data_IF_775249357862
#
_entry.id   IF_775249357862
#
_cell.length_a   1.000
_cell.length_b   1.000
_cell.length_c   1.000
_cell.angle_alpha   90.00
_cell.angle_beta   90.00
_cell.angle_gamma   90.00
#
_symmetry.space_group_name_H-M   'P 1'
#
loop_
_entity.id
_entity.type
_entity.pdbx_description
1 polymer ?
#
# COMPACT_ATOMS: atom_id res chain seq x y z
N UNK A 1 4.96 -28.69 -33.21
CA UNK A 1 3.69 -28.01 -33.42
C UNK A 1 4.45 -27.05 -33.68
N UNK A 2 4.64 -25.99 -34.85
CA UNK A 2 4.97 -24.81 -35.13
C UNK A 2 4.98 -23.44 -34.25
N UNK A 3 6.42 -23.17 -34.05
CA UNK A 3 5.91 -22.12 -33.08
C UNK A 3 5.16 -20.50 -33.55
N UNK A 4 4.17 -20.46 -33.49
CA UNK A 4 2.69 -19.31 -33.82
C UNK A 4 3.81 -18.00 -33.67
N UNK A 5 4.11 -17.20 -34.30
CA UNK A 5 4.13 -15.80 -34.54
C UNK A 5 2.76 -14.98 -34.02
N UNK A 6 2.96 -14.45 -32.76
CA UNK A 6 1.72 -13.98 -32.09
C UNK A 6 1.89 -12.69 -31.05
N UNK A 7 1.06 -11.55 -30.76
CA UNK A 7 1.60 -11.00 -29.34
C UNK A 7 1.45 -10.89 -28.21
N UNK A 8 2.03 -10.39 -27.20
CA UNK A 8 1.82 -11.36 -26.00
C UNK A 8 0.43 -11.33 -25.36
N UNK A 9 0.55 -12.12 -24.49
CA UNK A 9 -1.28 -11.68 -23.96
C UNK A 9 -0.80 -11.26 -22.31
N UNK A 10 -1.35 -10.07 -22.56
CA UNK A 10 -0.64 -9.74 -20.64
C UNK A 10 -2.19 -9.36 -20.32
N UNK A 11 -2.50 -9.69 -18.53
CA UNK A 11 -3.33 -9.73 -17.81
C UNK A 11 -3.15 -8.74 -17.04
N UNK A 12 -3.98 -8.40 -16.36
CA UNK A 12 -4.48 -7.37 -15.21
C UNK A 12 -5.45 -7.85 -14.70
N UNK A 13 -4.91 -7.98 -13.28
CA UNK A 13 -6.14 -8.68 -12.03
C UNK A 13 -6.33 -7.67 -10.94
N UNK A 14 -7.32 -7.62 -10.76
CA UNK A 14 -8.18 -6.60 -10.00
C UNK A 14 -8.54 -4.98 -10.43
N UNK A 15 -9.32 -4.73 -10.86
CA UNK A 15 -9.74 -3.61 -11.00
C UNK A 15 -10.32 -2.57 -10.04
N UNK A 16 -9.37 -2.36 -8.90
CA UNK A 16 -9.00 -1.44 -7.88
C UNK A 16 -8.64 0.13 -8.06
N UNK A 17 -8.18 0.97 -7.31
CA UNK A 17 -7.45 2.29 -7.67
C UNK A 17 -6.71 2.44 -8.21
N UNK A 18 -5.95 1.09 -8.36
CA UNK A 18 -4.61 1.01 -8.88
C UNK A 18 -5.10 0.21 -10.26
N UNK A 19 -5.46 -0.81 -10.05
CA UNK A 19 -5.65 -2.02 -11.46
C UNK A 19 -6.37 -1.28 -12.52
N UNK A 20 -7.15 0.01 -12.42
CA UNK A 20 -7.91 0.53 -13.45
C UNK A 20 -6.82 1.38 -14.07
N UNK A 21 -5.95 2.58 -13.75
CA UNK A 21 -5.31 2.84 -14.01
C UNK A 21 -4.35 2.19 -15.17
N UNK A 22 -3.67 1.31 -14.71
CA UNK A 22 -2.47 0.74 -15.24
C UNK A 22 -3.08 0.08 -16.39
N UNK A 23 -4.24 -0.80 -16.43
CA UNK A 23 -4.77 -1.32 -17.62
C UNK A 23 -5.19 -0.19 -18.46
N UNK A 24 -5.52 0.59 -18.15
CA UNK A 24 -5.93 2.08 -18.98
C UNK A 24 -4.48 2.47 -19.75
N UNK A 25 -3.51 2.53 -18.87
CA UNK A 25 -2.06 2.78 -19.75
C UNK A 25 -1.66 1.37 -20.46
N UNK A 26 -1.59 0.86 -20.64
CA UNK A 26 -1.20 -0.60 -21.25
C UNK A 26 -2.40 -0.62 -22.50
N UNK A 27 -3.47 -0.14 -22.25
CA UNK A 27 -4.28 -0.38 -23.59
C UNK A 27 -4.21 0.72 -24.28
N UNK A 28 -3.56 2.32 -23.78
CA UNK A 28 -3.33 3.19 -24.81
C UNK A 28 -1.90 2.94 -25.35
N UNK A 29 -1.47 2.89 -24.49
CA UNK A 29 0.59 2.79 -24.99
C UNK A 29 1.04 1.91 -25.93
N UNK A 30 0.28 0.49 -25.41
CA UNK A 30 0.83 -1.09 -26.22
C UNK A 30 0.50 -0.94 -28.20
N UNK A 31 -0.13 -0.50 -28.66
CA UNK A 31 -0.14 -0.07 -29.87
C UNK A 31 -0.51 -1.85 -30.46
N UNK A 32 -1.42 -2.01 -30.60
CA UNK A 32 -1.51 -3.86 -30.67
C UNK A 32 -0.38 -4.68 -30.83
N UNK A 33 0.40 -4.32 -30.14
CA UNK A 33 1.74 -5.36 -29.26
C UNK A 33 1.22 -6.29 -28.69
N UNK A 34 0.15 -6.12 -27.45
CA UNK A 34 -0.37 -7.46 -26.53
C UNK A 34 -1.93 -7.27 -27.01
N UNK A 35 -2.48 -8.65 -26.34
CA UNK A 35 -3.82 -8.97 -26.19
C UNK A 35 -3.90 -8.85 -24.50
N UNK A 36 -4.59 -7.74 -24.26
CA UNK A 36 -5.00 -7.33 -22.89
C UNK A 36 -6.39 -7.55 -22.54
N UNK A 37 -6.03 -8.59 -21.38
CA UNK A 37 -6.82 -9.79 -20.55
C UNK A 37 -7.15 -8.81 -19.35
N UNK A 38 -8.16 -8.53 -18.68
CA UNK A 38 -8.74 -7.83 -17.84
C UNK A 38 -9.61 -8.59 -16.77
N UNK A 39 -9.64 -9.10 -15.65
CA UNK A 39 -10.10 -9.84 -14.46
C UNK A 39 -10.51 -8.92 -13.26
N UNK A 40 -11.78 -8.95 -12.75
CA UNK A 40 -12.66 -8.83 -11.67
C UNK A 40 -13.30 -9.77 -11.33
N UNK A 41 -13.40 -9.57 -9.89
CA UNK A 41 -14.74 -10.82 -9.59
C UNK A 41 -15.96 -10.55 -9.64
N UNK A 42 -16.00 -8.81 -9.92
CA UNK A 42 -17.10 -8.71 -10.53
C UNK A 42 -17.13 -8.30 -11.60
N UNK A 43 -18.02 -9.14 -12.72
CA UNK A 43 -17.49 -9.34 -14.12
C UNK A 43 -17.97 -7.40 -15.24
N UNK A 44 -19.44 -7.22 -14.03
CA UNK A 44 -19.69 -5.81 -14.37
C UNK A 44 -18.76 -4.74 -14.51
N UNK A 45 -17.79 -4.44 -13.21
CA UNK A 45 -16.44 -3.99 -13.16
C UNK A 45 -15.37 -4.25 -14.29
N UNK A 46 -15.36 -5.17 -14.99
CA UNK A 46 -14.30 -5.72 -15.85
C UNK A 46 -14.97 -5.02 -17.69
N UNK A 47 -16.41 -5.23 -17.42
CA UNK A 47 -17.06 -4.64 -18.38
C UNK A 47 -16.89 -3.20 -18.78
N UNK A 48 -16.79 -2.53 -17.85
CA UNK A 48 -16.99 -0.93 -17.46
C UNK A 48 -15.97 -0.61 -17.78
N UNK A 49 -14.83 -0.97 -17.31
CA UNK A 49 -13.65 -0.97 -17.70
C UNK A 49 -13.22 -1.03 -19.12
N UNK A 50 -13.50 -1.89 -19.34
CA UNK A 50 -13.38 -2.23 -21.04
C UNK A 50 -14.14 -1.18 -22.05
N UNK A 51 -15.61 -0.98 -21.48
CA UNK A 51 -16.34 0.05 -22.25
C UNK A 51 -15.70 1.62 -22.45
N UNK A 52 -15.16 2.03 -21.45
CA UNK A 52 -14.57 3.35 -20.97
C UNK A 52 -13.19 3.55 -21.59
N UNK A 53 -12.35 2.62 -21.91
CA UNK A 53 -11.41 2.12 -22.59
C UNK A 53 -11.48 1.70 -23.83
N UNK A 54 -12.42 1.38 -24.60
CA UNK A 54 -12.61 1.21 -25.62
C UNK A 54 -13.90 2.59 -26.37
N UNK A 55 -14.55 3.55 -25.95
CA UNK A 55 -14.58 4.48 -26.04
C UNK A 55 -13.46 5.82 -26.35
N UNK A 56 -13.03 5.55 -25.37
CA UNK A 56 -11.40 6.97 -25.16
C UNK A 56 -10.59 5.91 -26.30
N UNK A 57 -10.86 5.15 -26.59
CA UNK A 57 -9.70 4.75 -28.28
C UNK A 57 -8.97 3.97 -27.57
N UNK A 58 -8.39 3.45 -27.27
CA UNK A 58 -7.43 1.99 -26.84
C UNK A 58 -6.70 1.65 -27.71
N UNK A 59 -6.29 1.06 -27.73
CA UNK A 59 -5.14 0.65 -29.16
C UNK A 59 -4.72 -0.69 -29.28
N UNK A 60 -5.71 -1.21 -28.32
CA UNK A 60 -5.28 -2.95 -28.51
C UNK A 60 -6.56 -3.46 -28.28
N UNK A 61 -6.81 -4.77 -28.78
CA UNK A 61 -7.81 -5.53 -28.15
C UNK A 61 -8.29 -5.99 -26.73
N UNK A 62 -8.92 -5.98 -26.34
CA UNK A 62 -9.50 -6.56 -24.69
C UNK A 62 -10.21 -7.46 -24.60
N UNK A 63 -10.34 -8.32 -23.25
CA UNK A 63 -11.01 -9.18 -23.41
C UNK A 63 -11.17 -9.36 -21.62
N UNK A 64 -12.64 -9.59 -21.07
CA UNK A 64 -13.06 -9.90 -20.20
C UNK A 64 -12.80 -11.25 -19.26
N UNK A 65 -12.37 -11.29 -17.94
CA UNK A 65 -12.54 -12.43 -17.42
C UNK A 65 -13.50 -12.12 -16.06
N UNK A 66 -13.89 -13.25 -15.55
CA UNK A 66 -14.45 -13.74 -14.04
C UNK A 66 -13.56 -14.52 -13.13
N UNK A 67 -13.03 -15.65 -13.54
CA UNK A 67 -12.50 -16.56 -13.59
C UNK A 67 -10.75 -16.72 -13.75
N UNK A 68 -10.05 -16.99 -12.29
CA UNK A 68 -8.51 -17.18 -12.31
C UNK A 68 -7.88 -17.99 -13.36
N UNK A 69 -8.39 -19.42 -13.33
CA UNK A 69 -8.40 -20.20 -14.24
C UNK A 69 -8.51 -20.40 -15.95
N UNK A 70 -9.05 -19.41 -16.00
CA UNK A 70 -8.97 -18.44 -17.36
C UNK A 70 -8.02 -17.85 -17.82
N UNK A 71 -7.87 -16.71 -16.62
CA UNK A 71 -6.61 -15.70 -16.72
C UNK A 71 -5.15 -16.51 -16.76
N UNK A 72 -5.16 -17.46 -16.25
CA UNK A 72 -4.00 -18.92 -15.92
C UNK A 72 -3.97 -19.19 -17.62
N UNK A 73 -5.03 -19.58 -18.25
CA UNK A 73 -4.82 -20.29 -19.34
C UNK A 73 -4.42 -19.51 -20.78
N UNK A 74 -5.32 -18.35 -20.59
CA UNK A 74 -4.73 -17.39 -21.57
C UNK A 74 -3.75 -16.28 -21.49
N UNK A 75 -3.00 -15.88 -20.48
CA UNK A 75 -1.94 -15.10 -20.04
C UNK A 75 -0.40 -15.57 -20.44
N UNK A 76 0.33 -14.61 -20.92
CA UNK A 76 1.77 -14.94 -20.96
C UNK A 76 2.35 -14.12 -20.02
N UNK A 77 1.41 -13.19 -19.33
CA UNK A 77 2.33 -12.21 -18.33
C UNK A 77 0.73 -11.77 -17.49
N UNK A 78 0.84 -11.98 -16.10
CA UNK A 78 0.00 -11.55 -15.46
C UNK A 78 0.71 -10.86 -14.62
N UNK A 79 -0.31 -9.73 -14.39
CA UNK A 79 -0.21 -8.34 -13.54
C UNK A 79 -0.69 -8.09 -12.32
N UNK A 80 -0.78 -8.59 -10.89
CA UNK A 80 -1.93 -8.42 -10.01
C UNK A 80 -1.99 -6.70 -9.32
N UNK A 81 -3.12 -6.17 -9.27
CA UNK A 81 -2.86 -4.97 -8.04
C UNK A 81 -4.36 -5.21 -7.38
N UNK A 82 -3.86 -5.57 -6.05
CA UNK A 82 -5.33 -6.06 -5.05
C UNK A 82 -5.11 -4.90 -4.06
N UNK A 83 -6.08 -5.01 -3.31
CA UNK A 83 -6.52 -4.17 -2.25
C UNK A 83 -5.78 -4.48 -0.96
N UNK A 84 -5.27 -5.86 -0.75
CA UNK A 84 -4.91 -6.15 0.67
C UNK A 84 -3.91 -7.39 0.30
N UNK A 85 -3.43 -7.58 1.44
CA UNK A 85 -2.45 -8.81 1.39
C UNK A 85 -3.60 -10.51 1.47
N UNK A 86 -4.58 -10.49 1.87
CA UNK A 86 -5.82 -11.89 1.83
C UNK A 86 -6.21 -11.90 0.43
N UNK A 87 -6.23 -11.03 -0.21
CA UNK A 87 -6.73 -10.95 -1.68
C UNK A 87 -5.80 -11.58 -2.47
N UNK A 88 -4.30 -10.78 -2.60
CA UNK A 88 -3.02 -11.30 -3.04
C UNK A 88 -2.99 -12.59 -2.70
N UNK A 89 -2.90 -13.46 -1.15
CA UNK A 89 -2.83 -15.06 -0.98
C UNK A 89 -4.05 -15.54 -1.66
N UNK A 90 -4.94 -15.43 -1.75
CA UNK A 90 -6.58 -16.07 -1.86
C UNK A 90 -5.82 -16.01 -3.80
N UNK A 91 -5.83 -15.14 -4.33
CA UNK A 91 -5.60 -14.88 -5.75
C UNK A 91 -4.28 -15.77 -6.67
N UNK A 92 -3.13 -16.08 -5.75
CA UNK A 92 -2.03 -16.43 -5.75
C UNK A 92 -1.51 -17.76 -5.18
N UNK A 93 -2.20 -17.77 -3.85
CA UNK A 93 -1.76 -19.24 -3.06
C UNK A 93 -2.78 -20.01 -3.14
N UNK A 94 -4.16 -19.35 -2.52
CA UNK A 94 -5.09 -20.26 -1.50
C UNK A 94 -6.39 -21.00 -2.55
N UNK A 95 -6.72 -20.17 -3.53
CA UNK A 95 -8.12 -20.37 -4.32
C UNK A 95 -7.58 -21.34 -4.66
N UNK A 96 -8.75 -22.11 -5.25
CA UNK A 96 -8.95 -23.61 -6.04
C UNK A 96 -7.95 -23.40 -7.29
N UNK A 97 -8.30 -22.23 -8.12
CA UNK A 97 -7.44 -21.79 -9.42
C UNK A 97 -6.52 -20.97 -9.07
N UNK A 98 -6.06 -20.70 -8.21
CA UNK A 98 -4.95 -20.02 -7.87
C UNK A 98 -4.25 -19.66 -8.91
N UNK A 99 -3.67 -18.48 -9.17
CA UNK A 99 -2.75 -18.27 -10.52
C UNK A 99 -1.09 -18.88 -10.60
N UNK A 100 -0.64 -18.67 -9.15
CA UNK A 100 0.41 -19.89 -8.62
C UNK A 100 0.28 -21.28 -9.38
N UNK A 101 0.02 -21.57 -8.18
CA UNK A 101 -0.61 -23.07 -8.15
C UNK A 101 -1.08 -23.57 -9.57
N UNK A 102 -1.46 -22.96 -10.72
CA UNK A 102 -1.76 -23.66 -11.52
C UNK A 102 -1.17 -22.92 -12.84
N UNK A 103 0.67 -22.39 -12.69
CA UNK A 103 0.78 -21.68 -12.97
C UNK A 103 1.48 -22.39 -14.64
N UNK A 104 1.59 -21.75 -15.99
CA UNK A 104 2.41 -22.16 -17.02
C UNK A 104 3.84 -22.09 -17.33
N UNK A 105 4.60 -23.37 -17.61
CA UNK A 105 5.66 -22.97 -17.73
C UNK A 105 6.29 -21.90 -18.39
N UNK A 106 6.79 -20.96 -18.32
CA UNK A 106 7.44 -19.90 -18.91
C UNK A 106 6.65 -18.79 -18.33
N UNK A 107 5.62 -18.64 -18.16
CA UNK A 107 4.41 -17.62 -17.53
C UNK A 107 5.17 -16.37 -16.62
N UNK A 108 5.26 -15.47 -16.85
CA UNK A 108 5.50 -14.37 -15.62
C UNK A 108 4.38 -13.57 -14.91
N UNK A 109 4.33 -13.54 -13.45
CA UNK A 109 3.50 -13.44 -12.42
C UNK A 109 4.19 -12.16 -11.87
N UNK A 110 3.32 -11.02 -11.89
CA UNK A 110 4.17 -9.57 -11.28
C UNK A 110 2.64 -9.32 -10.46
N UNK A 111 3.30 -9.10 -9.12
CA UNK A 111 2.56 -8.72 -7.85
C UNK A 111 2.82 -7.36 -7.44
N UNK A 112 1.75 -6.37 -7.75
CA UNK A 112 2.19 -4.75 -7.39
C UNK A 112 1.53 -4.70 -5.88
N UNK A 113 0.84 -6.07 -5.50
CA UNK A 113 0.14 -5.37 -3.60
C UNK A 113 1.11 -5.27 -2.93
N UNK A 114 1.00 -4.04 -1.96
CA UNK A 114 1.83 -4.37 -0.66
C UNK A 114 1.72 -5.70 -0.30
N UNK A 115 2.63 -6.90 0.01
CA UNK A 115 2.53 -8.28 0.97
C UNK A 115 3.45 -8.10 1.46
N UNK A 116 3.35 -9.16 2.94
CA UNK A 116 4.77 -9.77 3.76
C UNK A 116 5.85 -10.50 2.84
N UNK A 117 6.79 -10.44 3.68
CA UNK A 117 8.43 -10.43 2.76
C UNK A 117 8.57 -12.03 2.17
N UNK A 118 7.52 -12.82 3.19
CA UNK A 118 7.23 -14.42 3.67
C UNK A 118 6.30 -14.69 1.92
N UNK A 119 5.06 -14.29 2.14
CA UNK A 119 4.59 -14.42 0.69
C UNK A 119 5.08 -14.02 -0.38
N UNK A 120 5.57 -13.08 -0.30
CA UNK A 120 6.73 -13.01 -1.88
C UNK A 120 7.82 -14.11 -1.63
N UNK A 121 8.31 -14.49 -1.34
CA UNK A 121 9.24 -15.77 -1.11
C UNK A 121 8.48 -17.14 -1.43
N UNK A 122 6.97 -17.12 -0.52
CA UNK A 122 6.20 -18.35 -1.06
C UNK A 122 6.20 -18.61 -2.55
N UNK A 123 5.65 -17.15 -2.88
CA UNK A 123 4.98 -17.34 -4.31
C UNK A 123 6.01 -17.24 -5.09
N UNK A 124 7.60 -16.85 -4.92
CA UNK A 124 8.82 -17.04 -5.77
C UNK A 124 8.95 -18.67 -6.10
N UNK A 125 8.63 -19.42 -4.80
CA UNK A 125 9.21 -20.48 -4.69
C UNK A 125 8.55 -21.85 -5.25
N UNK A 126 6.83 -21.18 -5.17
CA UNK A 126 6.30 -22.08 -5.92
C UNK A 126 6.09 -21.63 -7.93
N UNK A 127 6.00 -20.55 -7.88
CA UNK A 127 6.00 -20.28 -9.05
C UNK A 127 7.18 -21.12 -10.02
N UNK A 128 8.12 -21.36 -9.06
CA UNK A 128 9.71 -21.97 -10.07
C UNK A 128 9.54 -23.26 -9.68
N UNK A 129 8.85 -23.95 -8.74
CA UNK A 129 8.13 -25.82 -8.85
C UNK A 129 7.42 -25.88 -10.06
N UNK A 130 6.47 -24.37 -10.67
CA UNK A 130 5.88 -24.85 -11.97
C UNK A 130 6.81 -24.27 -13.19
N UNK A 131 7.90 -24.12 -12.67
CA UNK A 131 8.44 -23.43 -14.41
C UNK A 131 7.88 -22.19 -15.06
N UNK A 132 7.70 -21.22 -13.47
CA UNK A 132 7.21 -19.69 -13.89
C UNK A 132 7.81 -18.76 -13.29
N UNK A 133 8.16 -17.87 -13.43
CA UNK A 133 8.71 -16.21 -12.66
C UNK A 133 7.74 -15.65 -12.12
N UNK A 134 8.05 -15.53 -10.73
CA UNK A 134 7.04 -14.51 -9.87
C UNK A 134 8.40 -12.76 -9.95
N UNK A 135 7.72 -12.10 -9.92
CA UNK A 135 8.46 -10.86 -9.48
C UNK A 135 7.23 -9.94 -8.44
N UNK A 136 7.87 -9.98 -7.12
CA UNK A 136 7.47 -8.61 -6.10
C UNK A 136 7.59 -7.31 -7.01
N UNK A 137 6.52 -6.66 -7.26
CA UNK A 137 6.74 -5.42 -7.82
C UNK A 137 5.99 -4.03 -6.94
N UNK A 138 6.01 -4.11 -5.57
CA UNK A 138 5.30 -3.09 -4.86
C UNK A 138 5.44 -1.93 -5.52
N UNK A 139 4.22 -0.70 -5.56
CA UNK A 139 4.34 0.59 -6.29
C UNK A 139 4.00 1.40 -5.15
N UNK A 140 4.92 2.20 -5.11
CA UNK A 140 4.31 3.92 -4.78
C UNK A 140 4.47 4.85 -5.78
N UNK A 141 3.34 5.86 -5.44
CA UNK A 141 2.66 6.82 -6.27
C UNK A 141 0.77 6.83 -6.03
N UNK A 142 0.41 7.84 -6.31
CA UNK A 142 -1.23 8.19 -6.44
C UNK A 142 -1.63 7.65 -7.62
N UNK A 143 -2.91 7.05 -7.82
CA UNK A 143 -4.03 6.88 -9.10
C UNK A 143 -3.44 8.36 -9.78
N UNK A 144 -3.58 9.20 -9.59
CA UNK A 144 -3.22 10.18 -10.60
C UNK A 144 -1.86 9.63 -11.28
N UNK A 145 -0.85 9.84 -10.21
CA UNK A 145 0.47 9.27 -10.80
C UNK A 145 0.64 8.20 -11.59
N UNK A 146 -0.16 7.21 -11.31
CA UNK A 146 -0.66 6.00 -12.03
C UNK A 146 -0.97 6.73 -13.77
N UNK A 147 -1.92 7.25 -13.61
CA UNK A 147 -2.71 7.68 -14.94
C UNK A 147 -1.59 8.56 -15.90
N UNK A 148 -0.54 9.13 -14.89
CA UNK A 148 0.42 9.87 -15.31
C UNK A 148 1.66 9.16 -16.34
N UNK A 149 1.89 7.61 -15.28
CA UNK A 149 2.38 6.45 -15.55
C UNK A 149 3.76 7.36 -15.35
N UNK A 150 3.75 7.91 -13.71
CA UNK A 150 5.15 8.18 -12.66
C UNK A 150 4.81 7.39 -11.72
N UNK A 151 4.53 5.79 -11.45
CA UNK A 151 4.74 5.18 -10.11
C UNK A 151 6.39 5.19 -10.50
N UNK A 152 6.54 4.47 -8.87
CA UNK A 152 8.03 3.76 -8.50
C UNK A 152 7.77 2.52 -8.17
N UNK A 153 8.31 1.39 -9.37
CA UNK A 153 8.17 0.51 -8.99
C UNK A 153 9.86 -0.44 -8.08
N UNK A 154 9.50 -1.17 -7.13
CA UNK A 154 10.49 -1.57 -6.57
C UNK A 154 10.52 -3.20 -6.85
N UNK A 155 10.80 -3.70 -7.76
CA UNK A 155 10.71 -4.99 -8.30
C UNK A 155 12.12 -6.03 -7.77
N UNK A 156 11.69 -7.45 -6.67
CA UNK A 156 12.26 -8.02 -6.12
C UNK A 156 11.87 -9.45 -7.54
N UNK A 157 13.24 -10.13 -7.84
CA UNK A 157 13.15 -11.46 -8.45
C UNK A 157 14.31 -11.42 -9.45
N UNK A 158 13.72 -12.78 -10.34
CA UNK A 158 14.98 -12.74 -11.63
C UNK A 158 15.44 -11.86 -12.40
N UNK A 159 16.70 -11.58 -12.48
CA UNK A 159 17.07 -10.36 -13.51
C UNK A 159 16.44 -10.56 -15.08
N UNK A 160 16.42 -11.45 -15.66
CA UNK A 160 16.31 -11.62 -16.48
C UNK A 160 14.51 -11.31 -16.59
N UNK A 161 13.79 -12.06 -16.08
CA UNK A 161 12.24 -11.60 -15.93
C UNK A 161 11.83 -10.07 -16.26
N UNK A 162 13.01 -9.28 -15.00
CA UNK A 162 12.82 -8.08 -14.97
C UNK A 162 13.19 -7.24 -16.03
N UNK A 163 14.01 -7.59 -16.51
CA UNK A 163 14.74 -7.21 -17.67
C UNK A 163 13.69 -7.38 -19.11
N UNK A 164 12.90 -8.62 -18.94
CA UNK A 164 11.81 -8.61 -19.97
C UNK A 164 10.43 -7.85 -19.89
N UNK A 165 10.57 -7.49 -18.36
CA UNK A 165 9.07 -6.65 -18.09
C UNK A 165 9.52 -5.33 -17.79
N UNK A 166 10.74 -4.29 -18.49
CA UNK A 166 10.91 -3.64 -18.72
C UNK A 166 9.68 -2.67 -19.47
N UNK A 167 9.80 -2.99 -20.70
CA UNK A 167 8.82 -2.44 -21.77
C UNK A 167 7.33 -2.49 -21.54
N UNK A 168 7.04 -3.50 -20.42
CA UNK A 168 5.46 -3.25 -19.93
C UNK A 168 5.85 -2.09 -18.53
N UNK A 169 6.40 -2.39 -17.49
CA UNK A 169 6.29 -1.52 -16.22
C UNK A 169 6.31 -0.16 -16.78
N UNK A 170 7.26 0.45 -17.89
CA UNK A 170 7.55 1.47 -18.36
C UNK A 170 6.03 2.32 -19.19
N UNK A 171 5.15 1.54 -19.23
CA UNK A 171 3.71 1.60 -19.79
C UNK A 171 3.20 3.08 -18.72
N UNK A 172 3.60 2.12 -17.17
CA UNK A 172 2.65 3.24 -16.54
C UNK A 172 3.34 3.21 -14.87
N UNK A 173 4.90 3.31 -15.31
CA UNK A 173 5.77 3.76 -14.01
C UNK A 173 7.25 4.26 -14.87
N UNK A 174 7.24 5.29 -14.03
CA UNK A 174 8.74 5.80 -14.73
C UNK A 174 9.87 5.52 -13.81
N UNK A 175 9.85 5.40 -12.86
CA UNK A 175 11.07 5.02 -11.89
C UNK A 175 10.98 3.70 -11.60
N UNK A 176 11.49 2.41 -12.33
CA UNK A 176 11.68 1.14 -12.19
C UNK A 176 12.88 0.43 -11.85
N UNK A 177 12.95 -0.07 -11.02
CA UNK A 177 14.47 -0.52 -9.81
C UNK A 177 14.34 -1.95 -9.74
N UNK A 178 15.13 -2.87 -9.88
CA UNK A 178 15.50 -4.21 -9.62
C UNK A 178 16.40 -4.43 -8.24
N UNK A 179 15.47 -4.75 -7.21
CA UNK A 179 15.97 -4.33 -6.27
C UNK A 179 16.43 -5.68 -5.51
N UNK A 180 17.16 -6.74 -6.06
CA UNK A 180 17.63 -8.29 -5.88
C UNK A 180 16.55 -9.01 -6.02
N UNK A 181 16.37 -10.33 -5.20
CA UNK A 181 15.94 -11.48 -5.24
C UNK A 181 14.14 -11.56 -4.62
N UNK A 182 14.00 -12.18 -4.51
CA UNK A 182 11.96 -12.41 -4.40
C UNK A 182 12.31 -11.76 -2.71
N UNK A 183 11.14 -10.81 -3.00
CA UNK A 183 11.19 -10.23 -1.34
C UNK A 183 11.71 -9.02 -0.97
N UNK A 184 12.97 -8.26 -2.11
CA UNK A 184 13.47 -7.65 -1.47
C UNK A 184 12.42 -6.24 -2.11
N UNK A 185 11.89 -6.71 -3.07
CA UNK A 185 10.91 -5.25 -3.63
C UNK A 185 9.59 -5.17 -2.48
N UNK A 186 9.14 -6.30 -1.73
CA UNK A 186 8.38 -6.09 -0.54
C UNK A 186 9.26 -5.05 0.94
N UNK A 187 10.59 -5.92 0.88
CA UNK A 187 11.33 -5.31 1.90
C UNK A 187 11.34 -3.57 1.57
N UNK A 188 11.66 -3.39 0.38
CA UNK A 188 12.32 -1.84 0.10
C UNK A 188 10.45 -0.88 0.05
N UNK A 189 9.43 -2.01 -0.16
CA UNK A 189 8.03 -1.03 0.25
C UNK A 189 8.06 -0.74 1.40
N UNK A 190 7.96 -1.86 2.71
CA UNK A 190 7.80 -1.76 3.39
C UNK A 190 8.85 0.08 4.29
N UNK A 191 10.37 -0.20 4.16
CA UNK A 191 11.11 0.88 4.44
C UNK A 191 10.33 1.86 4.11
N UNK A 192 10.20 1.98 2.79
CA UNK A 192 9.59 3.06 2.24
C UNK A 192 8.24 3.68 3.34
N UNK A 193 7.45 2.85 3.52
CA UNK A 193 6.01 3.18 4.71
C UNK A 193 6.44 3.48 5.83
N UNK A 194 7.39 2.65 6.22
CA UNK A 194 8.01 3.97 7.94
C UNK A 194 8.76 4.94 7.70
N UNK A 195 9.20 5.53 6.16
CA UNK A 195 9.30 6.29 5.79
C UNK A 195 8.47 7.62 5.95
N UNK A 196 7.65 6.90 4.98
CA UNK A 196 6.29 8.09 5.04
C UNK A 196 5.88 8.28 6.47
N UNK A 197 5.33 7.34 7.18
CA UNK A 197 4.93 6.96 8.95
C UNK A 197 5.95 8.61 9.34
N UNK A 198 6.87 8.62 9.51
CA UNK A 198 8.20 9.59 10.01
C UNK A 198 8.08 10.59 9.56
N UNK A 199 8.18 10.88 8.54
CA UNK A 199 7.83 12.37 7.76
C UNK A 199 6.59 12.84 7.91
N UNK A 200 5.59 11.84 8.50
CA UNK A 200 4.28 12.61 8.10
C UNK A 200 4.20 12.89 9.53
N UNK A 201 4.61 12.17 10.56
CA UNK A 201 4.73 13.00 11.95
C UNK A 201 5.46 14.34 11.91
N UNK A 202 6.63 13.76 11.66
CA UNK A 202 7.51 15.19 11.59
C UNK A 202 7.06 16.07 10.91
N UNK A 203 6.28 16.35 9.67
CA UNK A 203 5.62 17.73 8.73
C UNK A 203 4.29 17.87 10.08
N UNK A 204 3.60 17.02 10.84
CA UNK A 204 2.66 17.42 11.46
C UNK A 204 2.77 18.54 12.35
N UNK A 205 4.49 18.19 13.23
CA UNK A 205 4.54 18.35 14.41
C UNK A 205 5.15 19.57 13.97
N UNK A 206 6.26 19.49 12.95
CA UNK A 206 6.30 21.01 11.78
C UNK A 206 5.18 22.27 11.73
N UNK A 207 4.39 21.96 11.31
CA UNK A 207 3.20 23.04 11.19
C UNK A 207 2.68 23.27 12.01
N UNK A 208 2.52 22.24 13.23
CA UNK A 208 2.16 22.42 14.67
C UNK A 208 2.37 23.93 15.53
N UNK A 209 4.08 23.53 15.17
CA UNK A 209 4.89 24.57 15.51
C UNK A 209 5.03 25.86 14.90
N UNK A 210 4.97 26.04 13.64
CA UNK A 210 4.94 27.02 12.75
C UNK A 210 3.89 27.98 13.51
N UNK A 211 2.27 26.98 13.26
CA UNK A 211 1.04 27.49 13.87
C UNK A 211 1.23 28.40 15.19
N UNK A 212 2.04 27.59 15.88
CA UNK A 212 2.25 28.07 17.82
C UNK A 212 3.37 29.24 17.65
N UNK A 213 4.28 29.60 16.83
CA UNK A 213 5.71 30.83 16.60
C UNK A 213 4.71 31.60 15.95
N UNK A 214 3.67 31.76 15.05
CA UNK A 214 2.95 32.48 14.82
C UNK A 214 3.69 32.71 13.74
N UNK A 215 4.03 31.83 12.15
CA UNK A 215 3.97 31.43 10.91
C UNK A 215 2.97 31.32 10.12
N UNK A 216 2.05 32.21 9.53
CA UNK A 216 0.86 32.21 9.17
C UNK A 216 1.04 31.77 7.58
N UNK A 217 2.36 31.95 7.01
CA UNK A 217 2.06 31.70 5.27
C UNK A 217 2.79 30.30 5.19
N UNK A 218 1.89 29.52 5.37
CA UNK A 218 2.53 27.93 4.97
C UNK A 218 3.24 27.62 3.45
N UNK A 219 2.88 28.79 2.23
CA UNK A 219 3.17 28.39 1.37
C UNK A 219 5.22 28.77 1.44
N UNK A 220 5.27 30.13 1.78
CA UNK A 220 6.05 30.24 2.65
C UNK A 220 7.29 29.74 3.14
N UNK A 221 6.71 29.15 4.10
CA UNK A 221 7.47 28.20 5.25
C UNK A 221 8.11 27.08 4.21
N UNK A 222 7.27 26.71 3.30
CA UNK A 222 7.19 25.22 2.36
C UNK A 222 8.43 25.60 1.47
N UNK A 223 8.51 26.85 1.23
CA UNK A 223 9.40 27.30 0.24
C UNK A 223 11.32 27.55 0.87
N UNK A 224 11.15 28.16 1.80
CA UNK A 224 12.14 27.61 2.89
C UNK A 224 12.86 26.24 3.00
N UNK A 225 11.54 25.48 3.44
CA UNK A 225 12.05 24.12 3.80
C UNK A 225 12.09 23.83 3.11
N UNK A 226 12.14 23.72 1.46
CA UNK A 226 12.39 23.21 0.45
C UNK A 226 13.53 23.48 -0.30
N UNK A 227 14.23 24.75 -0.17
CA UNK A 227 15.39 25.12 -0.30
C UNK A 227 16.51 25.09 0.96
N UNK A 228 16.30 24.26 1.64
CA UNK A 228 17.17 23.49 2.73
C UNK A 228 17.13 22.22 2.83
N UNK A 229 18.09 22.10 3.89
CA UNK A 229 17.87 20.08 4.11
C UNK A 229 16.56 19.27 5.29
N UNK A 230 15.65 20.34 5.13
CA UNK A 230 14.30 19.63 5.12
C UNK A 230 13.16 19.43 4.65
N UNK A 231 13.69 19.93 3.47
CA UNK A 231 12.50 19.22 2.76
C UNK A 231 12.23 17.83 2.32
N UNK A 232 11.01 17.69 2.87
CA UNK A 232 10.19 16.07 2.26
C UNK A 232 9.29 16.17 1.17
N UNK A 233 8.88 14.62 0.70
CA UNK A 233 7.89 14.67 -0.24
C UNK A 233 6.45 14.66 0.51
N UNK A 234 6.78 13.85 1.96
CA UNK A 234 5.19 14.41 3.04
C UNK A 234 4.75 15.78 3.23
N UNK A 235 5.95 16.66 3.94
CA UNK A 235 5.99 17.92 4.10
C UNK A 235 5.27 18.43 2.87
N UNK A 236 5.69 18.69 1.94
CA UNK A 236 4.92 19.13 0.89
C UNK A 236 3.70 18.78 -0.21
N UNK A 237 3.23 17.95 0.67
CA UNK A 237 2.20 17.02 0.01
C UNK A 237 1.15 17.37 1.00
N UNK A 238 1.55 17.47 2.05
CA UNK A 238 0.31 17.78 3.13
C UNK A 238 0.47 18.80 4.25
N UNK A 239 1.62 19.75 3.85
CA UNK A 239 1.63 21.18 4.25
C UNK A 239 0.44 22.16 4.41
N UNK A 240 -0.39 21.91 2.84
CA UNK A 240 -1.83 23.40 3.12
C UNK A 240 -2.80 22.03 3.90
N UNK A 241 -3.12 20.79 3.70
CA UNK A 241 -4.25 20.22 4.32
C UNK A 241 -3.66 20.15 5.39
N UNK A 242 -2.44 19.99 6.75
CA UNK A 242 -1.70 20.48 7.67
C UNK A 242 -2.22 21.82 8.49
N UNK A 243 -1.96 22.61 7.53
CA UNK A 243 -2.11 24.00 8.12
C UNK A 243 -3.84 24.32 8.22
N UNK A 244 -4.66 23.55 7.14
CA UNK A 244 -5.94 23.67 7.35
C UNK A 244 -6.69 22.85 8.55
N UNK A 245 -6.60 21.75 8.75
CA UNK A 245 -6.73 21.43 9.94
C UNK A 245 -6.31 21.89 11.14
N UNK A 246 -5.46 22.85 11.52
CA UNK A 246 -4.51 22.73 12.56
C UNK A 246 -5.39 24.51 12.99
N UNK A 247 -5.43 25.60 11.59
CA UNK A 247 -5.99 26.52 12.30
C UNK A 247 -7.89 26.01 11.83
N UNK A 248 -8.12 25.47 11.59
CA UNK A 248 -9.69 24.76 12.05
C UNK A 248 -10.04 23.37 12.82
N UNK A 249 -9.56 23.68 13.95
CA UNK A 249 -9.72 22.13 14.87
C UNK A 249 -10.84 21.43 14.68
N UNK A 250 -12.11 21.77 14.41
CA UNK A 250 -13.45 20.65 14.14
C UNK A 250 -13.59 20.46 13.40
N UNK A 251 -12.42 20.62 11.98
CA UNK A 251 -12.73 20.06 10.60
C UNK A 251 -12.39 18.72 10.46
N UNK A 252 -13.64 18.22 9.48
CA UNK A 252 -13.50 16.95 9.03
C UNK A 252 -12.18 16.34 8.36
N UNK A 253 -11.55 15.59 8.73
CA UNK A 253 -10.27 15.27 7.29
C UNK A 253 -10.93 14.94 6.44
N UNK A 254 -10.64 14.97 4.92
CA UNK A 254 -10.83 14.24 4.35
C UNK A 254 -10.38 12.57 3.66
N UNK A 255 -11.14 12.17 3.01
CA UNK A 255 -10.67 10.90 3.00
C UNK A 255 -9.29 10.83 1.87
N UNK A 256 -9.05 9.52 1.87
CA UNK A 256 -8.02 9.90 0.71
C UNK A 256 -7.54 8.24 0.78
N UNK A 257 -6.82 7.81 -1.06
CA UNK A 257 -6.43 6.28 -0.85
C UNK A 257 -4.88 6.00 -0.30
N UNK A 258 -4.23 7.07 0.66
CA UNK A 258 -3.45 6.66 1.28
C UNK A 258 -4.12 7.02 3.16
N UNK A 259 -4.61 6.00 3.23
CA UNK A 259 -5.28 5.99 4.83
C UNK A 259 -4.32 5.84 5.61
N UNK A 260 -4.67 6.30 7.43
CA UNK A 260 -4.15 5.60 8.56
C UNK A 260 -4.26 4.67 8.48
N UNK A 261 -5.00 3.19 8.43
CA UNK A 261 -5.29 2.01 8.78
C UNK A 261 -4.85 1.83 7.42
N UNK A 262 -4.36 1.99 6.17
CA UNK A 262 -3.80 1.21 5.15
C UNK A 262 -2.32 1.15 5.44
N UNK A 263 -1.77 2.55 6.46
CA UNK A 263 -0.32 2.73 6.44
C UNK A 263 -0.55 1.93 7.90
N UNK A 264 -0.91 1.61 8.62
CA UNK A 264 -0.93 0.96 9.81
C UNK A 264 -0.86 -0.86 9.25
N UNK A 265 -1.61 -0.93 8.57
CA UNK A 265 -1.67 -2.64 8.39
C UNK A 265 0.10 -2.38 7.49
N UNK A 266 0.12 -1.82 6.36
CA UNK A 266 1.91 -1.65 6.24
C UNK A 266 3.09 -1.90 6.61
N UNK A 267 2.60 -1.37 7.97
CA UNK A 267 3.76 -1.11 8.74
C UNK A 267 3.63 -2.28 10.02
N UNK A 268 2.79 -3.27 10.13
CA UNK A 268 2.58 -4.22 10.75
C UNK A 268 3.07 -5.31 10.03
N UNK A 269 2.99 -5.39 8.49
CA UNK A 269 3.69 -6.21 7.60
C UNK A 269 5.42 -6.02 8.04
N UNK A 270 5.88 -5.07 8.12
CA UNK A 270 7.21 -4.46 8.26
C UNK A 270 7.40 -5.11 9.83
N UNK A 271 7.28 -5.02 10.79
CA UNK A 271 7.03 -5.42 11.93
C UNK A 271 6.98 -6.81 12.33
N UNK A 272 6.52 -7.51 11.38
CA UNK A 272 5.91 -9.09 11.39
C UNK A 272 7.06 -9.66 10.46
N UNK A 273 7.69 -8.73 9.74
CA UNK A 273 9.41 -9.34 9.02
C UNK A 273 10.57 -9.29 9.65
N UNK A 274 10.37 -8.11 10.58
CA UNK A 274 11.83 -7.51 11.01
C UNK A 274 11.98 -8.87 12.22
N UNK A 275 13.35 -9.17 12.14
CA UNK A 275 13.88 -9.86 12.92
C UNK A 275 14.00 -9.66 14.67
N UNK A 276 13.55 -10.43 15.15
CA UNK A 276 13.58 -9.57 17.02
C UNK A 276 15.31 -9.74 17.49
N UNK A 277 15.77 -9.22 18.01
CA UNK A 277 16.88 -9.41 18.92
C UNK A 277 16.93 -10.40 19.86
N UNK A 278 17.66 -11.06 19.68
CA UNK A 278 18.25 -11.95 20.45
C UNK A 278 18.80 -11.33 21.76
N UNK A 279 18.55 -11.29 23.29
CA UNK A 279 18.52 -10.56 24.54
C UNK A 279 19.87 -10.99 25.10
N UNK A 280 21.18 -10.28 24.63
CA UNK A 280 22.15 -10.85 25.31
C UNK A 280 21.95 -10.62 26.86
N UNK A 281 22.02 -11.44 28.06
CA UNK A 281 22.01 -11.37 29.63
C UNK A 281 22.11 -12.62 30.17
N UNK A 282 23.24 -13.22 30.32
CA UNK A 282 23.55 -14.22 31.65
C UNK A 282 22.45 -14.78 32.79
N UNK A 283 21.38 -15.35 31.98
CA UNK A 283 20.32 -16.04 32.73
C UNK A 283 19.51 -16.49 31.93
N UNK A 284 19.32 -17.65 32.31
CA UNK A 284 18.80 -19.16 31.30
C UNK A 284 17.49 -19.06 30.46
N UNK A 285 17.20 -17.62 30.25
CA UNK A 285 16.04 -17.93 29.30
C UNK A 285 16.05 -16.70 28.12
N UNK A 286 16.32 -17.22 27.19
CA UNK A 286 16.40 -16.65 25.47
C UNK A 286 15.22 -15.22 25.50
N UNK A 287 14.54 -13.96 26.21
CA UNK A 287 13.89 -13.35 25.53
C UNK A 287 14.29 -12.52 24.18
N UNK A 288 13.11 -12.56 23.33
CA UNK A 288 13.28 -12.22 22.14
C UNK A 288 12.85 -10.47 22.11
N UNK A 289 13.53 -9.47 21.62
CA UNK A 289 12.84 -8.43 22.31
C UNK A 289 12.94 -7.69 20.87
N UNK A 290 11.85 -6.87 20.63
CA UNK A 290 11.91 -5.73 18.99
C UNK A 290 13.11 -4.76 19.50
N UNK A 291 13.81 -4.10 18.16
CA UNK A 291 14.56 -3.11 17.86
C UNK A 291 13.96 -1.72 18.22
N UNK A 292 14.23 -1.08 19.15
CA UNK A 292 13.27 -0.06 19.46
C UNK A 292 13.82 1.28 18.34
N UNK A 293 12.76 1.82 18.04
CA UNK A 293 12.81 2.60 16.62
C UNK A 293 12.28 4.07 16.91
N UNK A 294 12.79 4.84 17.96
CA UNK A 294 12.17 5.74 18.51
C UNK A 294 11.39 6.58 17.71
N UNK A 295 11.65 7.61 16.30
CA UNK A 295 10.49 8.28 15.84
C UNK A 295 9.79 7.51 15.36
N UNK A 296 9.97 6.46 14.70
CA UNK A 296 8.81 5.15 13.77
C UNK A 296 8.05 4.99 15.20
N UNK A 297 8.56 4.47 16.43
CA UNK A 297 7.44 4.50 17.37
C UNK A 297 6.32 4.93 17.74
N UNK A 298 7.01 6.45 17.76
CA UNK A 298 6.18 8.05 17.85
C UNK A 298 4.93 7.87 16.61
N UNK A 299 5.48 7.98 15.83
CA UNK A 299 4.03 7.94 14.66
C UNK A 299 3.97 6.50 14.86
N UNK A 300 3.56 5.57 15.03
CA UNK A 300 2.77 4.31 15.38
C UNK A 300 1.75 5.15 16.00
N UNK A 301 1.86 5.28 17.18
CA UNK A 301 1.18 5.38 18.30
C UNK A 301 0.43 6.85 17.63
N UNK A 302 0.50 7.96 17.05
CA UNK A 302 0.03 8.49 16.78
C UNK A 302 -0.85 8.54 15.55
N UNK A 303 -0.73 7.65 14.72
CA UNK A 303 -1.89 6.82 13.59
C UNK A 303 -2.43 5.96 13.99
N UNK A 304 -2.13 4.99 15.50
CA UNK A 304 -2.90 4.61 16.25
C UNK A 304 -4.25 5.36 16.96
N UNK A 305 -3.48 5.99 17.53
CA UNK A 305 -4.60 7.21 18.17
C UNK A 305 -5.38 7.61 16.95
N UNK A 306 -5.06 7.99 15.83
CA UNK A 306 -6.30 8.27 14.89
C UNK A 306 -7.09 7.25 14.54
N UNK A 307 -6.86 5.82 14.33
CA UNK A 307 -7.27 4.68 14.13
C UNK A 307 -8.65 4.41 15.00
N UNK A 308 -8.09 4.76 16.50
CA UNK A 308 -9.22 4.25 17.57
C UNK A 308 -9.81 5.41 17.62
N UNK A 309 -9.55 6.55 17.23
CA UNK A 309 -10.70 7.62 17.25
C UNK A 309 -11.54 7.34 15.92
N UNK A 310 -11.84 6.08 15.34
CA UNK A 310 -12.54 6.12 13.88
C UNK A 310 -12.06 6.87 12.59
N UNK A 311 -11.03 7.64 12.46
CA UNK A 311 -10.39 8.12 11.40
C UNK A 311 -9.71 6.94 10.81
N UNK A 312 -9.66 5.80 10.46
CA UNK A 312 -8.80 4.94 9.83
C UNK A 312 -9.17 4.88 8.21
N UNK A 313 -10.07 5.47 7.84
CA UNK A 313 -10.32 6.18 6.11
C UNK A 313 -9.96 7.10 5.92
N UNK A 314 -9.31 8.33 6.16
CA UNK A 314 -9.07 9.58 6.37
C UNK A 314 -7.71 9.93 6.13
N UNK A 315 -7.53 10.54 5.31
CA UNK A 315 -6.04 11.38 5.25
C UNK A 315 -4.91 10.95 5.88
N UNK A 316 -3.52 10.74 6.08
CA UNK A 316 -2.49 10.44 6.88
C UNK A 316 -2.49 11.53 7.85
N UNK A 317 -2.58 12.69 6.98
CA UNK A 317 -2.15 14.25 8.00
C UNK A 317 -3.23 14.62 8.86
N UNK A 318 -4.30 13.33 8.97
CA UNK A 318 -5.14 13.07 10.52
C UNK A 318 -4.58 13.32 11.64
N UNK A 319 -3.18 13.12 11.49
CA UNK A 319 -2.77 12.69 12.57
C UNK A 319 -2.32 13.74 13.43
N UNK A 320 -2.15 15.16 12.82
CA UNK A 320 -2.09 16.12 13.24
C UNK A 320 -3.32 16.60 14.70
N UNK A 321 -4.14 15.46 14.81
CA UNK A 321 -5.11 15.78 16.07
C UNK A 321 -4.73 15.25 17.02
N UNK A 322 -3.85 14.03 16.68
CA UNK A 322 -3.60 12.85 17.49
C UNK A 322 -2.31 12.64 18.11
N UNK A 323 -1.76 13.69 17.97
CA UNK A 323 0.09 13.52 18.19
C UNK A 323 0.33 12.96 19.65
N UNK A 324 -1.24 14.49 20.42
CA UNK A 324 -0.93 13.88 22.02
C UNK A 324 -1.51 13.37 22.39
N UNK A 325 -2.55 12.63 21.63
CA UNK A 325 -3.61 11.16 22.35
C UNK A 325 -2.40 9.96 22.33
N UNK A 326 -1.17 9.69 21.35
CA UNK A 326 -0.37 9.15 21.40
C UNK A 326 0.67 8.92 22.29
N UNK A 327 0.71 10.15 22.99
CA UNK A 327 1.42 10.69 24.39
C UNK A 327 0.99 10.31 25.75
N UNK A 328 -0.62 9.99 25.40
CA UNK A 328 -1.50 9.91 26.80
C UNK A 328 -1.28 8.30 26.56
N UNK A 329 -1.45 7.83 25.44
CA UNK A 329 -0.93 6.25 25.48
C UNK A 329 0.11 5.34 25.99
N UNK A 330 1.25 5.86 26.07
CA UNK A 330 2.44 5.79 26.43
C UNK A 330 2.56 5.91 27.87
N UNK A 331 1.52 7.05 28.18
CA UNK A 331 2.21 7.23 29.65
C UNK A 331 1.13 6.22 30.81
N UNK A 332 -0.17 6.11 29.93
CA UNK A 332 -1.08 4.99 30.92
C UNK A 332 -0.15 3.85 30.32
N UNK A 333 0.32 3.02 29.54
CA UNK A 333 1.10 1.43 29.69
C UNK A 333 2.33 2.05 30.65
N UNK A 334 3.06 3.01 30.68
CA UNK A 334 3.82 2.89 31.83
C UNK A 334 3.45 3.02 33.01
N UNK A 335 2.22 4.11 33.36
CA UNK A 335 1.43 3.45 34.34
C UNK A 335 1.63 2.40 34.94
N UNK A 336 0.90 1.33 33.94
CA UNK A 336 0.23 -0.03 34.04
C UNK A 336 1.30 -0.72 34.54
N UNK A 337 2.73 -0.82 34.05
CA UNK A 337 3.56 -1.43 34.44
C UNK A 337 4.57 -0.98 35.34
N UNK A 338 4.34 0.03 36.76
CA UNK A 338 4.62 1.11 37.90
C UNK A 338 3.34 0.25 38.69
N UNK A 339 2.31 -0.26 38.25
CA UNK A 339 1.14 -0.69 39.39
C UNK A 339 0.97 -1.96 39.50
N UNK A 340 2.50 -2.89 39.42
CA UNK A 340 2.36 -4.20 39.45
C UNK A 340 3.34 -4.66 41.30
N UNK A 341 3.52 -3.90 41.59
CA UNK A 341 3.97 -3.66 42.58
C UNK A 341 3.12 -2.53 43.80
N UNK A 342 2.43 -2.82 44.79
CA UNK A 342 2.19 -2.04 45.56
C UNK A 342 0.45 -1.82 45.05
N UNK A 343 -0.57 -2.74 45.02
CA UNK A 343 -1.79 -2.28 46.27
C UNK A 343 -2.52 -3.68 46.01
N UNK A 344 -2.92 -4.18 47.29
CA UNK A 344 -4.26 -4.94 47.06
C UNK A 344 -5.75 -3.88 47.94
N UNK A 345 -6.29 -3.67 47.03
CA UNK A 345 -7.60 -2.95 47.76
C UNK A 345 -8.57 -2.25 46.72
N UNK A 346 -9.81 -3.16 46.90
CA UNK A 346 -11.07 -2.32 46.51
C UNK A 346 -11.61 -2.39 44.61
N UNK A 347 -12.46 -3.74 43.85
CA UNK A 347 -13.27 -3.46 42.73
C UNK A 347 -14.18 -2.84 43.37
N UNK A 348 -14.68 -1.03 42.68
CA UNK A 348 -15.79 -0.88 42.61
C UNK A 348 -16.48 -1.06 40.80
N UNK A 349 -17.47 -1.72 40.42
CA UNK A 349 -18.09 -1.94 39.47
C UNK A 349 -18.70 -0.61 38.86
N UNK A 350 -18.44 0.47 37.71
CA UNK A 350 -19.49 1.00 36.95
C UNK A 350 -19.66 0.55 36.18
N UNK A 351 -21.02 0.15 35.80
CA UNK A 351 -21.33 -0.14 34.30
C UNK A 351 -21.89 1.09 33.56
N UNK A 352 -21.61 1.22 32.41
CA UNK A 352 -22.24 1.75 30.91
C UNK A 352 -21.95 1.82 29.96
N UNK A 353 -22.39 0.66 28.96
CA UNK A 353 -22.10 0.59 27.53
C UNK A 353 -23.26 1.47 27.59
N UNK A 354 -23.11 2.49 26.22
CA UNK A 354 -24.44 3.01 25.50
C UNK A 354 -23.44 2.01 24.27
N UNK A 355 -24.13 1.64 23.64
CA UNK A 355 -24.25 0.62 22.45
C UNK A 355 -24.78 1.88 21.19
N UNK A 356 -23.39 2.00 20.09
CA UNK A 356 -23.58 3.01 18.84
C UNK A 356 -23.56 2.06 18.06
N UNK A 357 -24.82 1.98 17.15
CA UNK A 357 -25.46 0.99 16.05
C UNK A 357 -24.41 1.34 14.92
N UNK A 358 -23.67 0.42 14.03
CA UNK A 358 -22.87 -0.08 13.08
C UNK A 358 -23.69 0.49 11.76
N UNK A 359 -24.09 1.80 11.17
CA UNK A 359 -24.20 1.95 10.06
C UNK A 359 -23.39 1.23 9.05
N UNK A 360 -23.81 0.09 8.36
CA UNK A 360 -23.40 -0.35 6.95
C UNK A 360 -22.95 0.72 5.75
N UNK A 361 -21.67 0.83 5.48
CA UNK A 361 -21.00 1.24 4.70
C UNK A 361 -21.56 0.83 2.97
N UNK A 362 -22.12 2.00 2.21
CA UNK A 362 -22.81 1.46 0.80
C UNK A 362 -21.15 1.71 0.21
N UNK A 363 -21.32 1.40 -1.09
CA UNK A 363 -19.95 1.42 -1.99
C UNK A 363 -20.19 2.43 -2.44
N UNK A 364 -19.00 3.19 -2.43
CA UNK A 364 -18.41 4.45 -2.94
C UNK A 364 -18.99 4.27 -4.85
N UNK A 365 -19.51 4.68 -5.67
CA UNK A 365 -19.79 5.26 -6.91
C UNK A 365 -19.10 6.20 -7.13
N UNK A 366 -17.95 6.52 -7.98
CA UNK A 366 -17.13 7.02 -7.86
C UNK A 366 -17.71 8.09 -9.64
N UNK A 367 -17.55 9.34 -9.73
CA UNK A 367 -18.45 10.29 -10.62
C UNK A 367 -17.06 10.35 -11.83
N UNK A 368 -17.86 11.42 -12.75
CA UNK A 368 -16.84 11.60 -13.76
C UNK A 368 -16.24 12.71 -13.57
N UNK A 369 -16.15 13.33 -12.55
CA UNK A 369 -15.47 14.64 -11.95
C UNK A 369 -13.89 14.03 -11.28
N UNK A 370 -13.67 12.80 -10.65
CA UNK A 370 -12.60 12.28 -10.08
C UNK A 370 -11.49 12.48 -11.20
N UNK A 371 -11.54 12.52 -12.67
CA UNK A 371 -10.50 12.30 -13.94
C UNK A 371 -9.66 13.33 -14.37
N UNK A 372 -10.30 14.63 -14.04
CA UNK A 372 -10.23 16.11 -14.40
C UNK A 372 -9.14 17.08 -14.14
#
# INVERSE_FOLDING_TARGET
MAAIKRSLNVGVVGMGNMGVPIARNLGFKARSAMYLQIHSRTLSKARRVCDDLSVDGASCAMRIHDRYSTMTKWCDVLLLALADVHAARHALLEGSEALIRNARKGQIIVDHTTVDIETSRECAYEAEKRGAYFLDAPMSGSPRACFNAQLVLMVGGHAESFQKMLPIFHMYADNVHHMGASGSGSATKMITQALVASHNAAAAEALIMAHRLGVEDQKKLVQVLDASWSSSTMLRRNAALLQDLIRNPDKAPPTSTASVDRLLEDLALLDASLPKRTGTKNSSENTDVDEPFPVLDTALRSLAAASDAGMGDRDIATIVHYVQAGEVELRNRRAMNFGSTDSVGQRETVSGVAAVEAAEAEPVEFGKEDFY
#
